data_IF_834736511562
#
_entry.id   IF_834736511562
#
_cell.length_a   1.000
_cell.length_b   1.000
_cell.length_c   1.000
_cell.angle_alpha   90.00
_cell.angle_beta   90.00
_cell.angle_gamma   90.00
#
_symmetry.space_group_name_H-M   'P 1'
#
loop_
_entity.id
_entity.type
_entity.pdbx_description
1 polymer ?
#
# COMPACT_ATOMS: atom_id res chain seq x y z
N UNK A 1 54.40 -49.33 49.37
CA UNK A 1 54.45 -47.87 49.39
C UNK A 1 54.59 -46.81 48.39
N UNK A 2 53.55 -46.47 47.90
CA UNK A 2 54.22 -45.48 46.71
C UNK A 2 52.94 -44.08 46.98
N UNK A 3 53.69 -43.43 47.12
CA UNK A 3 53.44 -41.95 47.26
C UNK A 3 52.30 -41.13 46.68
N UNK A 4 51.47 -40.47 47.09
CA UNK A 4 50.34 -39.20 46.79
C UNK A 4 51.01 -38.66 45.84
N UNK A 5 49.82 -38.11 44.90
CA UNK A 5 49.85 -36.80 44.69
C UNK A 5 48.83 -36.30 44.84
N UNK A 6 49.02 -34.97 45.24
CA UNK A 6 47.31 -34.21 45.65
C UNK A 6 47.05 -32.74 44.24
N UNK A 7 46.26 -32.39 44.18
CA UNK A 7 45.84 -31.37 43.33
C UNK A 7 44.53 -31.37 42.47
N UNK A 8 43.13 -31.57 43.42
CA UNK A 8 42.38 -30.36 42.71
C UNK A 8 42.28 -28.91 42.49
N UNK A 9 41.79 -28.91 41.55
CA UNK A 9 40.91 -28.08 40.67
C UNK A 9 39.73 -27.93 39.87
N UNK A 10 38.53 -27.56 40.48
CA UNK A 10 37.64 -27.13 40.55
C UNK A 10 37.49 -25.84 39.44
N UNK A 11 37.31 -25.86 37.95
CA UNK A 11 36.92 -24.62 37.55
C UNK A 11 35.79 -25.13 36.87
N UNK A 12 34.63 -24.51 37.17
CA UNK A 12 33.44 -24.26 36.35
C UNK A 12 33.69 -23.22 35.59
N UNK A 13 32.37 -22.95 34.87
CA UNK A 13 31.96 -21.98 34.10
C UNK A 13 32.66 -20.74 32.69
N UNK A 14 31.69 -21.56 31.78
CA UNK A 14 30.71 -20.93 30.97
C UNK A 14 30.15 -21.67 29.22
N UNK A 15 29.32 -21.85 29.45
CA UNK A 15 28.06 -22.32 28.35
C UNK A 15 28.24 -20.99 27.28
N UNK A 16 28.83 -20.22 26.51
CA UNK A 16 28.26 -19.35 25.46
C UNK A 16 28.33 -19.97 24.06
N UNK A 17 26.89 -20.53 23.62
CA UNK A 17 26.10 -20.70 22.79
C UNK A 17 26.08 -19.27 22.15
N UNK A 18 27.24 -19.29 21.01
CA UNK A 18 26.53 -18.15 20.21
C UNK A 18 25.73 -18.37 18.91
N UNK A 19 24.43 -18.47 19.31
CA UNK A 19 23.03 -18.77 18.33
C UNK A 19 23.46 -16.99 17.85
N UNK A 20 23.87 -16.88 16.81
CA UNK A 20 23.63 -16.09 15.68
C UNK A 20 22.27 -16.37 14.95
N UNK A 21 21.64 -15.46 15.86
CA UNK A 21 20.02 -15.34 15.14
C UNK A 21 20.22 -14.80 13.89
N UNK A 22 19.86 -15.14 12.68
CA UNK A 22 19.80 -14.59 11.45
C UNK A 22 18.77 -13.24 11.68
N UNK A 23 19.00 -12.52 11.46
CA UNK A 23 18.19 -11.43 11.58
C UNK A 23 17.87 -10.97 9.89
N UNK A 24 16.66 -11.34 9.65
CA UNK A 24 15.79 -10.89 8.01
C UNK A 24 16.44 -9.46 8.20
N UNK A 25 16.93 -9.01 7.46
CA UNK A 25 17.58 -7.75 6.88
C UNK A 25 16.24 -7.18 6.15
N UNK A 26 15.13 -6.24 7.21
CA UNK A 26 13.96 -5.92 6.74
C UNK A 26 14.88 -4.56 6.52
N UNK A 27 14.48 -4.17 5.31
CA UNK A 27 15.59 -2.59 4.81
C UNK A 27 14.94 -2.32 3.52
N UNK A 28 13.46 -2.65 2.55
CA UNK A 28 12.89 -2.09 1.94
C UNK A 28 12.99 -0.63 2.34
N UNK A 29 12.75 0.36 1.66
CA UNK A 29 13.09 1.63 2.64
C UNK A 29 11.37 1.58 2.54
N UNK A 30 11.19 2.58 3.85
CA UNK A 30 10.16 3.01 4.32
C UNK A 30 9.48 4.11 3.81
N UNK A 31 8.63 3.56 2.57
CA UNK A 31 7.83 4.92 1.73
C UNK A 31 7.47 5.67 2.42
N UNK A 32 7.50 7.16 2.09
CA UNK A 32 7.05 8.54 2.79
C UNK A 32 5.65 8.20 3.02
N UNK A 33 4.62 7.64 2.44
CA UNK A 33 3.51 7.56 2.77
C UNK A 33 3.10 7.10 4.29
N UNK A 34 4.39 6.53 4.79
CA UNK A 34 3.62 5.91 5.89
C UNK A 34 2.46 5.64 6.92
N UNK A 35 1.71 4.88 5.39
CA UNK A 35 0.26 3.93 5.95
C UNK A 35 0.33 2.61 4.95
N UNK A 36 0.25 1.51 6.24
CA UNK A 36 -0.05 0.25 5.82
C UNK A 36 -1.52 0.32 4.65
N UNK A 37 -0.71 0.25 3.20
CA UNK A 37 -1.64 -0.26 2.17
C UNK A 37 -3.11 -1.27 2.63
N UNK A 38 -3.30 -1.83 3.94
CA UNK A 38 -4.25 -3.16 4.16
C UNK A 38 -5.22 -2.19 4.90
N UNK A 39 -4.94 -0.99 5.24
CA UNK A 39 -5.60 -0.23 5.96
C UNK A 39 -6.75 0.95 4.92
N UNK A 40 -7.20 0.44 4.24
CA UNK A 40 -8.10 1.20 3.07
C UNK A 40 -8.54 2.17 3.44
N UNK A 41 -8.83 2.50 4.60
CA UNK A 41 -9.75 4.23 5.00
C UNK A 41 -8.54 5.24 4.70
N UNK A 42 -7.86 5.00 5.69
CA UNK A 42 -6.37 5.77 5.80
C UNK A 42 -5.55 5.86 4.70
N UNK A 43 -5.81 5.12 3.70
CA UNK A 43 -4.56 4.98 2.36
C UNK A 43 -5.46 6.09 1.40
N UNK A 44 -7.11 5.73 1.61
CA UNK A 44 -7.92 6.48 0.81
C UNK A 44 -7.78 8.16 0.99
N UNK A 45 -7.66 8.24 2.62
CA UNK A 45 -7.78 9.52 2.80
C UNK A 45 -6.88 10.24 2.77
N UNK A 46 -5.53 9.63 2.41
CA UNK A 46 -3.85 10.30 2.21
C UNK A 46 -4.23 10.67 0.83
N UNK A 47 -4.34 9.88 -0.03
CA UNK A 47 -4.63 9.83 -1.99
C UNK A 47 -5.56 11.31 -1.84
N UNK A 48 -6.57 11.21 -1.24
CA UNK A 48 -7.82 12.11 -1.79
C UNK A 48 -7.60 13.63 -0.93
N UNK A 49 -6.87 13.62 -0.19
CA UNK A 49 -6.23 14.79 -0.04
C UNK A 49 -5.30 15.20 -0.15
N UNK A 50 -4.21 14.24 -0.79
CA UNK A 50 -3.21 14.81 -1.83
C UNK A 50 -3.74 15.72 -2.69
N UNK A 51 -2.68 15.66 -3.80
CA UNK A 51 -3.30 16.08 -5.13
C UNK A 51 -4.50 15.14 -5.89
N UNK A 52 -4.57 13.82 -5.61
CA UNK A 52 -5.78 13.31 -6.56
C UNK A 52 -6.76 13.89 -6.97
N UNK A 53 -8.04 14.44 -5.47
CA UNK A 53 -8.75 15.43 -5.82
C UNK A 53 -9.01 16.81 -6.61
N UNK A 54 -8.20 17.22 -6.28
CA UNK A 54 -7.10 18.46 -6.67
C UNK A 54 -7.49 18.54 -8.35
N UNK A 55 -6.96 17.46 -8.92
CA UNK A 55 -6.35 17.48 -10.18
C UNK A 55 -7.64 16.57 -10.79
N UNK A 56 -8.26 15.71 -10.42
CA UNK A 56 -9.18 14.76 -11.06
C UNK A 56 -10.95 14.81 -10.68
N UNK A 57 -10.76 15.53 -9.61
CA UNK A 57 -12.38 16.19 -9.21
C UNK A 57 -13.73 16.02 -10.07
N UNK A 58 -13.28 16.56 -11.77
CA UNK A 58 -14.00 16.71 -13.19
C UNK A 58 -14.57 15.80 -13.31
N UNK A 59 -13.87 14.63 -13.25
CA UNK A 59 -14.31 13.28 -13.75
C UNK A 59 -14.90 12.34 -13.04
N UNK A 60 -15.55 12.66 -11.55
CA UNK A 60 -16.26 12.47 -10.03
C UNK A 60 -17.82 13.13 -10.20
N UNK A 61 -17.68 14.10 -11.55
CA UNK A 61 -19.37 14.87 -11.61
C UNK A 61 -20.30 13.37 -11.89
N UNK A 62 -21.66 13.71 -11.29
CA UNK A 62 -22.80 12.99 -12.06
C UNK A 62 -22.65 12.80 -13.56
N UNK A 63 -23.15 11.93 -14.08
CA UNK A 63 -22.94 11.86 -15.37
C UNK A 63 -21.79 12.02 -16.68
N UNK A 64 -20.88 12.72 -16.21
CA UNK A 64 -20.05 13.33 -16.77
C UNK A 64 -19.85 11.35 -17.39
N UNK A 65 -19.68 11.25 -19.01
CA UNK A 65 -18.72 9.58 -19.46
C UNK A 65 -17.77 9.88 -20.13
N UNK A 66 -16.68 8.93 -19.30
CA UNK A 66 -15.40 8.60 -19.83
C UNK A 66 -15.08 7.13 -19.75
N UNK A 67 -14.47 7.09 -21.32
CA UNK A 67 -14.20 5.51 -21.69
C UNK A 67 -15.51 4.81 -21.96
N UNK A 68 -16.53 5.51 -21.90
CA UNK A 68 -18.16 5.13 -22.51
C UNK A 68 -19.04 4.43 -21.30
N UNK A 69 -18.22 4.73 -20.32
CA UNK A 69 -18.86 4.84 -18.83
C UNK A 69 -19.25 6.29 -18.06
N UNK A 70 -20.41 6.17 -17.70
CA UNK A 70 -21.08 7.14 -17.05
C UNK A 70 -20.92 6.93 -15.85
N UNK A 71 -20.29 7.97 -15.13
CA UNK A 71 -20.14 8.37 -14.00
C UNK A 71 -21.51 8.07 -12.73
N UNK A 72 -21.94 6.95 -12.17
CA UNK A 72 -23.14 6.56 -11.31
C UNK A 72 -23.14 7.70 -10.07
N UNK A 73 -24.32 7.81 -9.60
CA UNK A 73 -24.94 8.43 -9.03
C UNK A 73 -24.52 10.36 -8.63
N UNK A 74 -24.12 10.08 -7.57
CA UNK A 74 -24.38 11.79 -7.24
C UNK A 74 -22.35 12.81 -7.55
N UNK A 75 -22.59 14.07 -7.45
CA UNK A 75 -21.24 14.06 -7.83
C UNK A 75 -20.17 14.00 -6.70
N UNK A 76 -19.20 14.09 -6.68
CA UNK A 76 -18.41 13.78 -5.52
C UNK A 76 -17.76 15.22 -5.46
N UNK A 77 -18.48 16.04 -4.05
CA UNK A 77 -18.05 17.12 -3.81
C UNK A 77 -16.36 17.99 -3.17
N UNK A 78 -16.38 17.12 -2.55
CA UNK A 78 -15.35 17.53 -2.06
C UNK A 78 -14.08 15.83 -1.56
N UNK A 79 -13.04 16.46 -0.75
CA UNK A 79 -12.10 15.42 -0.59
C UNK A 79 -12.71 14.52 0.34
N UNK A 80 -13.24 14.33 1.32
CA UNK A 80 -13.50 13.54 2.57
C UNK A 80 -14.27 12.70 1.61
N UNK A 81 -15.78 13.17 0.80
CA UNK A 81 -16.41 12.12 -0.33
C UNK A 81 -16.05 11.69 -1.38
N UNK A 82 -14.20 11.90 -1.70
CA UNK A 82 -13.65 11.17 -2.44
C UNK A 82 -13.09 10.51 -1.70
N UNK A 83 -12.74 10.39 -0.36
CA UNK A 83 -12.18 9.45 0.65
C UNK A 83 -12.96 8.51 0.59
N UNK A 84 -14.24 8.32 1.05
CA UNK A 84 -15.26 7.56 1.39
C UNK A 84 -15.47 6.46 0.35
N UNK A 85 -15.13 6.86 -1.21
CA UNK A 85 -15.65 6.79 -2.50
C UNK A 85 -14.66 5.79 -2.37
N UNK A 86 -13.33 6.15 -2.52
CA UNK A 86 -11.95 5.92 -2.47
C UNK A 86 -11.56 4.11 -1.97
N UNK A 87 -12.20 4.36 -0.35
CA UNK A 87 -12.50 3.33 0.47
C UNK A 87 -13.02 1.93 -0.23
N UNK A 88 -14.39 2.16 -0.53
CA UNK A 88 -14.81 1.38 -0.51
C UNK A 88 -14.87 0.30 -2.53
N UNK A 89 -14.17 1.57 -3.46
CA UNK A 89 -13.40 0.83 -3.65
C UNK A 89 -12.02 0.00 -3.82
N UNK A 90 -11.19 0.40 -2.90
CA UNK A 90 -9.92 -0.64 -1.96
C UNK A 90 -10.51 -1.16 -1.28
N UNK A 91 -12.37 -2.06 -0.64
CA UNK A 91 -12.44 -2.85 -0.07
C UNK A 91 -13.20 -4.10 -0.86
N UNK A 92 -13.57 -3.49 -2.07
CA UNK A 92 -13.69 -4.21 -3.05
C UNK A 92 -13.81 -4.32 -4.25
N UNK A 93 -12.43 -3.86 -4.71
CA UNK A 93 -12.03 -3.95 -6.23
C UNK A 93 -12.64 -4.90 -7.25
N UNK A 94 -12.83 -4.58 -8.64
CA UNK A 94 -13.36 -5.44 -9.74
C UNK A 94 -11.84 -6.24 -10.02
N UNK A 95 -11.25 -5.36 -9.99
CA UNK A 95 -9.38 -6.30 -10.42
C UNK A 95 -8.28 -5.77 -9.37
N UNK A 96 -7.02 -6.27 -9.03
CA UNK A 96 -6.43 -5.75 -8.15
C UNK A 96 -5.03 -6.27 -8.76
N UNK A 97 -3.89 -5.34 -9.01
CA UNK A 97 -2.26 -6.13 -9.06
C UNK A 97 -1.63 -5.44 -8.61
N UNK A 98 -0.61 -6.36 -7.87
CA UNK A 98 1.02 -5.98 -8.00
C UNK A 98 1.76 -5.31 -8.70
N UNK A 99 2.56 -4.36 -8.79
CA UNK A 99 3.16 -3.08 -9.90
C UNK A 99 4.50 -3.66 -9.26
N UNK A 100 5.41 -2.99 -10.12
CA UNK A 100 6.68 -3.02 -9.64
C UNK A 100 6.82 -1.72 -8.75
N UNK A 101 8.31 -1.47 -8.10
CA UNK A 101 8.46 -0.94 -7.08
C UNK A 101 7.89 -0.63 -5.84
N UNK A 102 7.26 -1.81 -4.97
CA UNK A 102 6.04 -2.03 -3.70
C UNK A 102 4.22 -1.11 -4.39
N UNK A 103 4.32 -1.14 -5.55
CA UNK A 103 2.90 0.01 -6.06
C UNK A 103 1.89 -1.46 -6.25
N UNK A 104 0.81 -0.83 -6.26
CA UNK A 104 -0.26 -1.34 -6.22
C UNK A 104 -1.56 -0.87 -7.57
N UNK A 105 -2.17 -1.42 -8.16
CA UNK A 105 -3.80 -0.82 -8.85
C UNK A 105 -4.86 -1.40 -8.12
N UNK A 106 -5.41 -0.81 -8.73
CA UNK A 106 -7.19 -1.16 -8.06
C UNK A 106 -7.64 -1.00 -9.20
N UNK A 107 -8.30 -1.50 -9.89
CA UNK A 107 -9.83 -1.14 -10.76
C UNK A 107 -11.14 -1.48 -10.38
N UNK A 108 -11.94 -0.66 -10.32
CA UNK A 108 -13.64 -0.50 -10.49
C UNK A 108 -14.23 -0.15 -11.91
N UNK A 109 -14.65 -1.11 -12.24
CA UNK A 109 -15.38 -1.51 -13.30
C UNK A 109 -16.78 -0.87 -13.32
N UNK A 110 -17.62 -0.64 -12.19
CA UNK A 110 -18.66 0.08 -11.59
C UNK A 110 -18.88 1.66 -12.67
N UNK A 111 -17.77 1.99 -11.90
CA UNK A 111 -17.13 3.75 -12.18
C UNK A 111 -16.32 3.85 -12.98
N UNK A 112 -15.35 3.01 -13.67
CA UNK A 112 -14.47 3.33 -14.05
C UNK A 112 -13.10 4.36 -13.70
N UNK A 113 -12.96 3.64 -12.25
CA UNK A 113 -11.67 4.17 -11.56
C UNK A 113 -10.83 3.66 -11.30
N UNK A 114 -9.52 4.03 -11.88
CA UNK A 114 -8.25 3.67 -11.21
C UNK A 114 -8.14 4.18 -9.90
N UNK A 115 -7.42 3.15 -9.11
CA UNK A 115 -6.54 3.69 -7.83
C UNK A 115 -5.05 2.90 -8.02
N UNK A 116 -4.45 3.55 -7.32
CA UNK A 116 -2.66 3.40 -7.26
C UNK A 116 -2.03 3.95 -6.57
N UNK A 117 -1.60 2.83 -5.81
CA UNK A 117 -0.54 2.87 -4.24
C UNK A 117 0.47 3.56 -4.68
N UNK A 118 1.27 4.42 -4.05
CA UNK A 118 2.57 4.55 -4.45
C UNK A 118 3.20 4.83 -3.07
N UNK A 119 3.92 4.28 -2.37
CA UNK A 119 5.07 4.43 -1.27
C UNK A 119 5.59 5.06 -0.90
N UNK A 120 6.20 5.51 -2.32
CA UNK A 120 7.03 6.89 -2.33
C UNK A 120 6.53 7.97 -2.22
N UNK A 121 5.39 8.65 -2.48
CA UNK A 121 4.90 10.08 -2.20
C UNK A 121 4.47 9.87 -0.83
N UNK A 122 4.31 11.05 -0.38
CA UNK A 122 3.42 11.47 1.08
C UNK A 122 2.09 10.96 0.95
N UNK A 123 1.62 11.53 -0.51
CA UNK A 123 0.23 11.36 -0.91
C UNK A 123 -0.45 9.81 -1.28
N UNK A 124 0.72 8.80 -1.15
CA UNK A 124 0.29 7.21 -1.06
C UNK A 124 -0.13 7.22 -2.75
N UNK A 125 -0.56 7.77 -3.58
CA UNK A 125 -0.80 7.78 -4.62
C UNK A 125 -1.73 8.69 -5.42
N UNK A 126 -2.43 7.70 -6.79
CA UNK A 126 -3.56 9.06 -7.22
C UNK A 126 -4.47 7.76 -7.29
N UNK A 127 -5.70 8.75 -7.71
CA UNK A 127 -7.36 7.80 -7.88
C UNK A 127 -7.85 8.63 -9.32
N UNK A 128 -8.18 8.35 -10.20
CA UNK A 128 -8.72 8.62 -11.22
C UNK A 128 -9.53 7.92 -12.40
N UNK A 129 -10.23 8.38 -13.36
CA UNK A 129 -10.62 7.52 -14.45
C UNK A 129 -10.37 8.17 -15.63
N UNK A 130 -9.78 7.21 -16.17
CA UNK A 130 -8.75 7.44 -17.29
C UNK A 130 -9.50 6.92 -18.60
N UNK A 131 -9.14 8.33 -19.36
CA UNK A 131 -9.69 8.45 -20.52
C UNK A 131 -10.01 6.88 -21.49
N UNK A 132 -8.59 6.54 -21.55
CA UNK A 132 -8.98 4.87 -22.13
C UNK A 132 -9.02 4.06 -21.43
N UNK A 133 -9.62 4.05 -20.28
CA UNK A 133 -10.79 2.90 -19.26
C UNK A 133 -9.83 1.93 -18.97
N UNK A 134 -10.62 0.75 -18.83
CA UNK A 134 -9.73 -0.31 -18.35
C UNK A 134 -7.97 -0.56 -19.11
N UNK A 135 -8.29 -0.52 -20.31
CA UNK A 135 -7.06 -0.59 -21.04
C UNK A 135 -5.76 0.13 -20.49
N UNK A 136 -5.86 1.20 -20.01
CA UNK A 136 -5.00 2.08 -18.59
C UNK A 136 -4.45 0.96 -17.80
N UNK A 137 -5.28 0.71 -16.94
CA UNK A 137 -4.93 -0.46 -16.02
C UNK A 137 -4.50 -1.34 -16.24
N UNK A 138 -4.90 -2.17 -17.31
CA UNK A 138 -4.07 -3.32 -17.93
C UNK A 138 -2.81 -3.06 -18.32
N UNK A 139 -2.52 -1.72 -19.16
CA UNK A 139 -1.01 -1.59 -19.38
C UNK A 139 -0.25 -0.98 -18.24
N UNK A 140 -0.69 -1.10 -17.06
CA UNK A 140 0.09 -0.64 -15.73
C UNK A 140 0.96 -1.56 -15.28
N UNK A 141 2.51 -1.28 -15.11
CA UNK A 141 3.79 -2.39 -14.69
C UNK A 141 4.49 -1.85 -13.37
#
# INVERSE_FOLDING_TARGET
>A
MRLTNPFTGIMYLLLALLLVAGMPARGHAAGECGVDPGRHADLATKIAYGHAFTKHSGEFVKGVVIARLAFPDKTIEDAEKFAEFLTKILDLPSVSKSLTNSRAAYWDSRTGTVIIFNPLPEDCGTAFRPTSGKAYFDNLR
#
